data_IF_153431536316
#
_entry.id   IF_153431536316
#
_cell.length_a   1.000
_cell.length_b   1.000
_cell.length_c   1.000
_cell.angle_alpha   90.00
_cell.angle_beta   90.00
_cell.angle_gamma   90.00
#
_symmetry.space_group_name_H-M   'P 1'
#
loop_
_entity.id
_entity.type
_entity.pdbx_description
1 polymer ?
#
# COMPACT_ATOMS: atom_id res chain seq x y z
N UNK A 1 11.14 -5.02 -1.48
CA UNK A 1 11.23 -4.10 -2.39
C UNK A 1 12.41 -3.14 -2.46
N UNK A 2 13.13 -2.94 -3.06
CA UNK A 2 14.29 -1.88 -3.56
C UNK A 2 14.24 -1.30 -5.06
N UNK A 3 14.46 0.20 -4.59
CA UNK A 3 13.94 1.17 -5.95
C UNK A 3 15.09 1.12 -6.76
N UNK A 4 16.21 1.00 -5.87
CA UNK A 4 17.74 1.08 -7.10
C UNK A 4 17.86 -0.54 -7.72
N UNK A 5 17.56 -1.59 -6.97
CA UNK A 5 17.69 -2.70 -7.74
C UNK A 5 16.80 -2.97 -8.74
N UNK A 6 15.40 -2.42 -8.52
CA UNK A 6 14.48 -2.23 -9.65
C UNK A 6 14.83 -1.80 -10.79
N UNK A 7 15.38 -0.13 -10.19
CA UNK A 7 15.94 0.80 -11.23
C UNK A 7 17.22 0.20 -12.47
N UNK A 8 17.95 -0.61 -11.73
CA UNK A 8 19.15 -1.47 -12.28
C UNK A 8 18.64 -2.63 -13.00
N UNK A 9 17.93 -3.38 -12.95
CA UNK A 9 17.44 -4.42 -13.23
C UNK A 9 16.56 -3.96 -14.72
N UNK A 10 15.74 -2.86 -14.32
CA UNK A 10 15.16 -2.10 -15.52
C UNK A 10 16.08 -1.74 -16.77
N UNK A 11 17.61 -1.22 -16.21
CA UNK A 11 18.18 -0.47 -16.95
C UNK A 11 18.94 -1.94 -17.53
N UNK A 12 19.48 -2.82 -16.89
CA UNK A 12 19.84 -3.72 -17.66
C UNK A 12 19.08 -4.73 -18.72
N UNK A 13 17.38 -4.34 -18.66
CA UNK A 13 16.52 -5.27 -19.60
C UNK A 13 16.45 -4.19 -21.04
N UNK A 14 17.11 -3.37 -20.76
CA UNK A 14 16.93 -1.98 -22.03
C UNK A 14 17.96 -2.37 -22.89
N UNK A 15 19.38 -2.20 -21.69
CA UNK A 15 20.57 -2.39 -22.33
C UNK A 15 21.49 -3.51 -23.03
N UNK A 16 21.14 -4.69 -22.08
CA UNK A 16 21.22 -6.18 -22.15
C UNK A 16 20.59 -7.13 -23.67
N UNK A 17 19.04 -6.63 -22.85
CA UNK A 17 18.15 -7.76 -23.51
C UNK A 17 17.08 -7.22 -24.16
N UNK A 18 17.74 -5.77 -24.49
CA UNK A 18 16.80 -5.20 -25.56
C UNK A 18 15.43 -5.18 -25.91
N UNK A 19 14.63 -5.12 -24.39
CA UNK A 19 13.57 -5.13 -24.40
C UNK A 19 12.33 -4.56 -25.50
N UNK A 20 11.27 -4.90 -25.66
CA UNK A 20 10.67 -3.72 -26.32
C UNK A 20 9.30 -2.79 -25.39
N UNK A 21 9.42 -3.66 -24.38
CA UNK A 21 8.31 -3.21 -23.22
C UNK A 21 9.06 -3.88 -22.00
N UNK A 22 8.33 -3.39 -20.90
CA UNK A 22 8.82 -3.88 -19.46
C UNK A 22 6.95 -3.92 -18.73
N UNK A 23 6.67 -5.32 -18.37
CA UNK A 23 5.49 -5.04 -17.71
C UNK A 23 5.77 -5.48 -16.18
N UNK A 24 5.35 -5.09 -15.16
CA UNK A 24 5.88 -5.25 -13.79
C UNK A 24 5.79 -4.27 -13.10
N UNK A 25 6.22 -4.09 -11.87
CA UNK A 25 6.54 -2.61 -10.93
C UNK A 25 5.22 -2.53 -9.76
N UNK A 26 5.05 -3.56 -9.18
CA UNK A 26 3.88 -4.13 -7.88
C UNK A 26 4.33 -3.02 -6.82
N UNK A 27 5.08 -2.50 -6.55
CA UNK A 27 6.00 -1.37 -5.61
C UNK A 27 5.64 -0.18 -6.07
N UNK A 28 4.91 1.08 -5.27
CA UNK A 28 5.06 2.38 -6.27
C UNK A 28 6.34 3.10 -6.28
N UNK A 29 7.37 2.60 -5.24
CA UNK A 29 8.87 3.17 -4.88
C UNK A 29 9.63 3.01 -6.02
N UNK A 30 9.09 1.36 -6.25
CA UNK A 30 10.35 0.56 -7.14
C UNK A 30 10.34 1.39 -8.75
N UNK A 31 9.07 1.38 -8.70
CA UNK A 31 8.12 1.82 -9.97
C UNK A 31 8.69 3.23 -10.65
N UNK A 32 8.34 4.08 -9.25
CA UNK A 32 8.75 5.37 -9.89
C UNK A 32 10.10 5.64 -10.15
N UNK A 33 11.07 4.60 -9.15
CA UNK A 33 13.15 4.63 -9.65
C UNK A 33 12.97 3.67 -11.69
N UNK A 34 11.65 2.97 -11.56
CA UNK A 34 11.64 2.44 -13.12
C UNK A 34 11.48 3.29 -14.29
N UNK A 35 10.46 4.15 -13.73
CA UNK A 35 9.94 5.07 -14.28
C UNK A 35 11.25 6.27 -15.06
N UNK A 36 12.17 6.41 -14.31
CA UNK A 36 13.39 7.35 -14.89
C UNK A 36 13.84 6.65 -16.30
N UNK A 37 14.32 5.17 -15.90
CA UNK A 37 14.89 4.42 -17.24
C UNK A 37 13.93 4.60 -17.94
N UNK A 38 12.90 4.18 -18.10
CA UNK A 38 12.06 4.07 -19.23
C UNK A 38 11.44 5.26 -19.98
N UNK A 39 11.95 6.32 -19.16
CA UNK A 39 11.76 7.71 -19.81
C UNK A 39 13.05 7.98 -20.51
N UNK A 40 14.02 7.86 -20.12
CA UNK A 40 15.45 7.66 -20.98
C UNK A 40 15.49 6.97 -21.80
N UNK A 41 15.41 6.24 -21.96
CA UNK A 41 15.56 4.85 -23.12
C UNK A 41 14.42 4.65 -23.84
N UNK A 42 13.35 5.80 -24.08
CA UNK A 42 12.00 5.49 -24.14
C UNK A 42 11.28 4.26 -24.75
N UNK A 43 11.53 3.60 -23.23
CA UNK A 43 10.65 2.49 -23.40
C UNK A 43 9.71 2.09 -22.63
N UNK A 44 8.39 1.71 -23.37
CA UNK A 44 7.38 1.43 -22.50
C UNK A 44 7.12 0.43 -21.26
N UNK A 45 6.79 1.25 -20.18
CA UNK A 45 6.64 0.33 -18.90
C UNK A 45 4.96 0.34 -18.76
N UNK A 46 4.44 -0.83 -18.28
CA UNK A 46 3.31 -1.25 -18.26
C UNK A 46 2.92 -1.57 -16.66
N UNK A 47 2.62 -0.61 -15.42
CA UNK A 47 2.80 -1.04 -14.12
C UNK A 47 1.34 -2.01 -14.02
N UNK A 48 1.35 -2.55 -13.34
CA UNK A 48 0.79 -3.65 -13.14
C UNK A 48 -0.05 -3.59 -11.60
N UNK A 49 0.71 -3.06 -10.65
CA UNK A 49 0.13 -3.27 -8.97
C UNK A 49 0.42 -1.48 -8.59
N UNK A 50 1.36 -0.93 -9.30
CA UNK A 50 1.98 0.38 -8.47
C UNK A 50 0.61 1.55 -8.25
N UNK A 51 0.37 1.98 -7.47
CA UNK A 51 -1.15 2.70 -7.16
C UNK A 51 -1.10 3.59 -6.74
N UNK A 52 0.37 4.65 -6.30
CA UNK A 52 0.71 6.12 -6.32
C UNK A 52 0.26 6.66 -7.10
N UNK A 53 -0.91 7.82 -6.83
CA UNK A 53 -1.40 8.72 -7.68
C UNK A 53 -0.13 9.61 -8.24
N UNK A 54 1.06 9.99 -7.90
CA UNK A 54 2.35 10.75 -8.40
C UNK A 54 2.80 9.73 -9.76
N UNK A 55 2.83 8.76 -9.96
CA UNK A 55 3.34 7.89 -11.32
C UNK A 55 2.40 8.50 -12.10
N UNK A 56 0.98 8.66 -12.27
CA UNK A 56 0.49 9.07 -13.74
C UNK A 56 -0.27 10.54 -12.87
N UNK A 57 0.28 11.34 -12.48
CA UNK A 57 0.05 12.78 -12.15
C UNK A 57 1.35 13.60 -12.23
N UNK A 58 1.98 14.03 -11.05
CA UNK A 58 2.81 14.83 -11.16
C UNK A 58 4.47 14.36 -11.69
N UNK A 59 4.55 13.43 -12.28
CA UNK A 59 5.50 12.35 -12.48
C UNK A 59 5.24 11.80 -13.62
N UNK A 60 4.27 11.88 -14.11
CA UNK A 60 3.62 11.47 -15.29
C UNK A 60 4.77 11.09 -16.71
N UNK A 61 4.75 10.27 -17.08
CA UNK A 61 5.56 9.94 -18.76
C UNK A 61 5.11 9.25 -19.44
N UNK A 62 5.61 9.82 -21.21
CA UNK A 62 4.14 9.18 -21.86
C UNK A 62 4.61 7.60 -22.31
N UNK A 63 5.88 6.97 -21.46
CA UNK A 63 6.55 5.98 -21.73
C UNK A 63 5.92 5.11 -20.50
N UNK A 64 5.26 5.38 -19.45
CA UNK A 64 4.29 4.93 -18.08
C UNK A 64 3.18 4.42 -18.51
N UNK A 65 2.56 3.11 -18.72
CA UNK A 65 1.17 3.41 -18.62
C UNK A 65 0.88 2.03 -17.04
N UNK A 66 -0.51 2.58 -16.73
CA UNK A 66 -0.86 1.64 -15.76
C UNK A 66 -2.49 1.49 -15.57
N UNK A 67 -2.42 -0.26 -15.18
CA UNK A 67 -3.74 -0.95 -15.29
C UNK A 67 -4.29 -0.78 -13.84
N UNK A 68 -3.41 -0.60 -12.60
CA UNK A 68 -3.83 -0.25 -11.46
C UNK A 68 -4.88 0.89 -10.89
N UNK A 69 -5.69 0.72 -10.38
CA UNK A 69 -6.52 2.35 -9.97
C UNK A 69 -5.88 2.89 -8.91
N UNK A 70 -5.63 4.21 -9.12
CA UNK A 70 -4.85 4.77 -7.90
C UNK A 70 -5.47 4.91 -6.84
N UNK A 71 -4.58 5.13 -5.76
CA UNK A 71 -4.73 5.36 -3.98
C UNK A 71 -5.93 6.31 -3.72
N UNK A 72 -6.06 7.42 -4.51
CA UNK A 72 -6.88 8.32 -4.32
C UNK A 72 -8.76 7.76 -4.55
N UNK A 73 -8.76 6.99 -6.02
CA UNK A 73 -9.79 6.11 -6.69
C UNK A 73 -10.45 5.05 -5.35
N UNK A 74 -9.03 4.00 -5.04
CA UNK A 74 -9.76 3.27 -4.05
C UNK A 74 -10.06 4.00 -2.82
N UNK A 75 -9.42 4.94 -2.23
CA UNK A 75 -9.58 5.50 -0.88
C UNK A 75 -11.12 6.14 -1.18
N UNK A 76 -11.78 6.90 -2.19
CA UNK A 76 -12.31 7.74 -2.39
C UNK A 76 -14.00 6.34 -2.41
N UNK A 77 -13.22 5.36 -2.51
CA UNK A 77 -14.32 3.62 -2.67
C UNK A 77 -14.59 3.11 -0.89
N UNK A 78 -13.30 3.52 -0.11
CA UNK A 78 -13.08 2.81 1.03
C UNK A 78 -14.14 3.43 2.31
N UNK A 79 -13.63 4.23 2.40
CA UNK A 79 -13.97 5.60 3.02
C UNK A 79 -15.41 5.58 3.57
N UNK A 80 -16.06 5.68 2.81
CA UNK A 80 -17.19 6.01 2.89
C UNK A 80 -18.19 4.10 3.93
N UNK A 81 -17.43 3.31 3.11
CA UNK A 81 -17.61 1.75 4.26
C UNK A 81 -16.32 1.91 5.63
N UNK A 82 -15.34 2.74 5.73
CA UNK A 82 -14.67 2.71 6.93
C UNK A 82 -15.76 3.55 7.70
N UNK A 83 -16.61 4.69 7.85
CA UNK A 83 -17.12 4.97 8.72
C UNK A 83 -18.35 5.30 8.90
N UNK A 84 -18.53 3.64 7.73
CA UNK A 84 -20.03 2.73 8.50
C UNK A 84 -20.00 2.01 9.91
N UNK A 85 -18.19 1.47 9.84
CA UNK A 85 -17.42 0.53 10.77
C UNK A 85 -17.85 1.58 12.37
N UNK A 86 -16.98 2.65 11.90
CA UNK A 86 -16.80 3.77 12.79
C UNK A 86 -16.17 4.84 12.94
N UNK A 87 -16.12 5.99 13.72
CA UNK A 87 -15.47 7.29 13.27
C UNK A 87 -13.98 7.74 13.77
N UNK A 88 -13.18 6.82 14.68
CA UNK A 88 -11.97 6.99 14.87
C UNK A 88 -11.25 6.04 14.19
N UNK A 89 -10.84 6.49 13.34
CA UNK A 89 -9.61 5.66 12.43
C UNK A 89 -8.29 5.71 12.84
N UNK A 90 -7.41 4.56 12.60
CA UNK A 90 -5.85 4.52 12.99
C UNK A 90 -5.19 4.35 12.16
N UNK A 91 -4.22 4.64 11.42
CA UNK A 91 -3.84 4.38 9.88
C UNK A 91 -2.60 3.81 10.68
N UNK A 92 -2.11 2.55 9.93
CA UNK A 92 -0.92 1.81 9.84
C UNK A 92 -0.36 1.64 8.24
N UNK A 93 0.48 2.57 7.87
CA UNK A 93 0.73 2.31 6.25
C UNK A 93 2.36 2.34 6.32
N UNK A 94 2.63 1.71 4.79
CA UNK A 94 3.92 1.52 4.54
C UNK A 94 4.56 2.99 4.60
N UNK A 95 5.76 3.30 4.56
CA UNK A 95 6.57 4.43 5.25
C UNK A 95 7.15 5.12 3.48
N UNK A 96 6.37 4.61 2.24
CA UNK A 96 6.75 5.12 1.31
C UNK A 96 5.59 5.53 0.16
N UNK A 97 6.02 5.45 -0.96
CA UNK A 97 5.30 6.35 -1.78
C UNK A 97 3.90 6.28 -1.48
N UNK A 98 3.46 4.51 -1.70
CA UNK A 98 1.83 4.03 -1.69
C UNK A 98 1.33 4.59 -0.29
N UNK A 99 2.12 4.58 0.68
CA UNK A 99 1.10 4.35 1.97
C UNK A 99 1.03 6.11 2.43
N UNK A 100 1.76 7.07 2.06
CA UNK A 100 1.84 8.19 1.91
C UNK A 100 0.68 8.71 1.12
N UNK A 101 0.31 8.19 0.24
CA UNK A 101 -0.69 8.40 -0.82
C UNK A 101 -1.71 7.97 0.16
N UNK A 102 -2.01 6.83 0.93
CA UNK A 102 -3.05 6.39 1.67
C UNK A 102 -3.50 7.54 2.67
N UNK A 103 -2.76 8.06 2.93
CA UNK A 103 -2.81 9.34 4.33
C UNK A 103 -2.86 10.46 3.69
N UNK A 104 -2.28 10.82 2.84
CA UNK A 104 -3.02 12.14 2.09
C UNK A 104 -4.05 12.04 1.58
N UNK A 105 -4.97 10.91 0.39
CA UNK A 105 -6.26 11.03 0.43
C UNK A 105 -6.83 10.86 1.02
N UNK A 106 -6.47 9.84 2.55
CA UNK A 106 -7.49 9.27 3.49
C UNK A 106 -7.73 10.48 4.32
N UNK A 107 -7.41 11.58 4.54
CA UNK A 107 -7.18 12.59 5.50
C UNK A 107 -7.80 13.52 4.57
N UNK A 108 -8.03 13.91 3.38
CA UNK A 108 -9.23 14.45 2.80
C UNK A 108 -10.24 14.04 2.49
N UNK A 109 -10.42 13.04 2.84
CA UNK A 109 -11.99 12.36 3.28
C UNK A 109 -12.23 12.59 4.52
N UNK A 110 -11.73 12.07 5.48
CA UNK A 110 -12.05 11.95 7.16
C UNK A 110 -13.35 12.66 6.89
N UNK A 111 -13.06 14.38 6.67
CA UNK A 111 -14.02 15.47 6.86
C UNK A 111 -14.91 15.49 6.23
N UNK A 112 -15.61 14.78 5.23
CA UNK A 112 -16.33 14.65 4.29
C UNK A 112 -17.06 13.16 4.60
N UNK A 113 -16.51 12.23 5.32
CA UNK A 113 -17.13 10.67 5.93
C UNK A 113 -18.01 11.62 7.79
N UNK A 114 -17.46 11.92 8.00
CA UNK A 114 -17.65 12.21 9.34
C UNK A 114 -16.50 11.21 10.01
N UNK A 115 -15.42 11.47 9.83
CA UNK A 115 -14.32 10.37 10.94
C UNK A 115 -13.17 11.38 11.30
N UNK A 116 -12.60 11.02 12.33
CA UNK A 116 -11.15 11.66 13.20
C UNK A 116 -10.06 10.35 13.05
N UNK A 117 -8.80 11.23 12.47
CA UNK A 117 -7.58 10.39 12.90
C UNK A 117 -7.36 10.47 14.41
N UNK A 118 -7.15 9.15 14.83
CA UNK A 118 -6.82 8.90 16.51
C UNK A 118 -5.49 8.63 16.47
N UNK A 119 -4.72 7.88 15.61
CA UNK A 119 -3.10 7.46 15.27
C UNK A 119 -3.30 7.18 14.05
N UNK A 120 -1.51 7.25 13.39
CA UNK A 120 -0.97 7.07 12.46
C UNK A 120 0.79 6.20 13.00
N UNK A 121 0.62 5.23 12.30
CA UNK A 121 2.44 4.59 12.30
C UNK A 121 2.39 4.28 10.35
N UNK A 122 3.50 4.66 10.33
CA UNK A 122 3.82 4.80 8.97
C UNK A 122 5.64 4.08 8.83
N UNK A 123 5.17 2.80 8.63
CA UNK A 123 6.41 1.53 8.65
C UNK A 123 7.07 0.84 7.87
N UNK A 124 8.23 1.03 8.05
CA UNK A 124 9.33 0.80 7.13
C UNK A 124 8.98 -0.59 6.36
N UNK A 125 9.53 -0.52 5.49
CA UNK A 125 9.52 -1.73 4.37
C UNK A 125 10.79 -2.92 4.68
N UNK A 126 10.24 -4.48 4.97
CA UNK A 126 10.37 -5.51 5.48
C UNK A 126 10.44 -5.43 7.27
N UNK A 127 9.38 -4.84 8.08
CA UNK A 127 9.12 -4.77 9.49
C UNK A 127 8.94 -6.09 9.72
N UNK A 128 9.49 -6.71 10.52
CA UNK A 128 9.14 -8.30 11.25
C UNK A 128 8.72 -8.28 12.27
N UNK A 129 8.45 -7.15 12.94
CA UNK A 129 8.34 -7.29 14.21
C UNK A 129 7.03 -5.78 14.64
N UNK A 130 5.88 -5.97 14.93
CA UNK A 130 4.68 -5.66 14.51
C UNK A 130 4.44 -4.75 16.54
N UNK A 131 4.69 -5.78 17.22
CA UNK A 131 4.13 -5.41 18.49
C UNK A 131 3.93 -4.12 18.92
N UNK A 132 5.10 -3.27 18.88
CA UNK A 132 5.15 -1.84 19.55
C UNK A 132 3.92 -1.24 19.08
N UNK A 133 3.80 -1.40 17.50
CA UNK A 133 2.37 -0.53 16.66
C UNK A 133 0.98 -1.44 16.86
N UNK A 134 0.76 -3.08 17.42
CA UNK A 134 -0.55 -3.24 17.91
C UNK A 134 -0.15 -2.58 19.37
N UNK A 135 0.41 -2.37 20.37
CA UNK A 135 0.48 -2.07 21.31
C UNK A 135 -0.23 -0.43 21.35
N UNK A 136 0.63 0.49 20.54
CA UNK A 136 -0.11 1.88 20.01
C UNK A 136 -1.42 1.89 19.79
N UNK A 137 -1.74 1.06 18.63
CA UNK A 137 -3.33 1.02 18.18
C UNK A 137 -4.24 0.27 19.33
N UNK A 138 -3.70 -0.45 20.12
CA UNK A 138 -4.71 -0.79 21.41
C UNK A 138 -5.22 0.46 22.36
N UNK A 139 -3.95 1.08 22.42
CA UNK A 139 -3.76 2.53 23.39
C UNK A 139 -4.88 3.27 22.69
N UNK A 140 -4.65 3.38 21.30
CA UNK A 140 -5.22 4.59 20.62
C UNK A 140 -7.06 4.14 20.46
N UNK A 141 -7.48 3.37 21.20
CA UNK A 141 -9.12 2.96 21.06
C UNK A 141 -9.43 2.94 19.77
N UNK A 142 -8.94 2.85 18.66
CA UNK A 142 -10.06 3.36 17.20
C UNK A 142 -11.16 2.41 16.75
N UNK A 143 -11.94 3.03 16.44
CA UNK A 143 -13.20 1.85 16.11
C UNK A 143 -12.78 1.11 14.95
N UNK A 144 -11.80 1.48 14.07
CA UNK A 144 -11.48 0.62 12.67
C UNK A 144 -9.88 1.05 12.14
N UNK A 145 -9.13 0.09 11.61
CA UNK A 145 -7.49 0.35 11.47
C UNK A 145 -7.73 0.61 9.85
N UNK A 146 -7.49 1.97 8.85
CA UNK A 146 -6.95 1.69 7.65
C UNK A 146 -5.55 1.73 7.34
N UNK A 147 -5.41 -0.14 6.56
CA UNK A 147 -4.23 -0.30 6.43
C UNK A 147 -3.68 -0.20 5.34
N UNK A 148 -2.86 -0.09 5.17
CA UNK A 148 -1.69 0.07 3.81
C UNK A 148 -0.26 -0.20 3.90
N UNK A 149 -0.53 -1.76 4.29
CA UNK A 149 0.91 -2.40 4.25
C UNK A 149 0.56 -3.43 2.83
N UNK A 150 1.19 -4.19 2.64
CA UNK A 150 1.36 -5.21 1.74
C UNK A 150 2.32 -5.97 1.33
N UNK A 151 1.92 -6.98 0.89
CA UNK A 151 2.91 -8.33 1.05
C UNK A 151 3.20 -8.93 2.14
N UNK A 152 4.33 -9.26 2.46
CA UNK A 152 4.83 -9.67 3.57
C UNK A 152 4.55 -9.00 4.75
N UNK A 153 5.17 -7.73 4.47
CA UNK A 153 4.20 -6.47 5.91
C UNK A 153 3.19 -6.93 6.05
N UNK A 154 1.77 -6.98 5.17
CA UNK A 154 0.79 -7.24 5.60
C UNK A 154 0.39 -8.59 6.06
N UNK A 155 1.08 -9.53 5.75
CA UNK A 155 0.93 -11.10 6.20
C UNK A 155 2.04 -11.07 7.69
N UNK A 156 2.83 -10.64 7.74
CA UNK A 156 3.62 -10.50 9.69
C UNK A 156 2.55 -9.65 10.27
N UNK A 157 2.19 -7.99 9.75
CA UNK A 157 0.86 -7.55 10.97
C UNK A 157 0.08 -8.15 11.39
N UNK A 158 -0.87 -9.09 9.99
CA UNK A 158 -1.99 -9.61 10.47
C UNK A 158 -1.33 -11.11 11.22
N UNK A 159 -0.51 -11.83 11.16
CA UNK A 159 -0.20 -13.18 11.97
C UNK A 159 0.02 -12.22 13.78
N UNK A 160 0.74 -11.51 14.03
CA UNK A 160 1.16 -10.88 14.87
C UNK A 160 -0.32 -10.46 15.70
N UNK A 161 -1.23 -9.35 14.65
CA UNK A 161 -2.04 -9.08 15.39
C UNK A 161 -2.88 -10.25 15.61
N UNK A 162 -3.28 -11.28 15.44
CA UNK A 162 -3.96 -12.42 15.88
C UNK A 162 -3.40 -12.82 16.81
N UNK A 163 -2.12 -13.11 17.21
CA UNK A 163 -1.47 -13.59 18.33
C UNK A 163 -1.66 -12.98 20.07
N UNK A 164 -1.51 -11.26 19.24
CA UNK A 164 -1.52 -10.63 20.74
C UNK A 164 -3.41 -10.68 20.90
N UNK A 165 -3.84 -11.28 20.17
CA UNK A 165 -5.48 -11.12 20.77
C UNK A 165 -6.31 -10.11 20.03
N UNK A 166 -6.19 -9.67 19.03
CA UNK A 166 -7.23 -8.18 18.48
C UNK A 166 -7.72 -8.27 17.79
N UNK A 167 -7.74 -10.14 16.90
CA UNK A 167 -8.72 -10.15 16.19
C UNK A 167 -9.98 -10.12 16.65
N UNK A 168 -11.06 -9.76 15.82
CA UNK A 168 -12.51 -9.22 16.01
C UNK A 168 -12.60 -8.32 17.23
N UNK A 169 -11.77 -8.08 17.33
CA UNK A 169 -11.60 -6.37 18.59
C UNK A 169 -12.04 -5.44 17.63
N UNK A 170 -10.70 -4.92 17.10
CA UNK A 170 -10.71 -3.75 16.06
C UNK A 170 -10.66 -4.46 14.39
N UNK A 171 -11.74 -3.61 13.61
CA UNK A 171 -11.91 -4.16 12.16
C UNK A 171 -10.49 -3.52 11.51
N UNK A 172 -10.23 -4.30 10.52
CA UNK A 172 -8.72 -3.60 9.44
C UNK A 172 -9.50 -3.49 8.34
N UNK A 173 -9.51 -2.29 7.80
CA UNK A 173 -10.07 -2.55 6.31
C UNK A 173 -8.90 -1.69 5.48
N UNK A 174 -8.15 -2.72 4.37
CA UNK A 174 -7.53 -2.71 3.65
C UNK A 174 -7.72 -2.38 2.07
N UNK A 175 -6.97 -1.95 1.57
CA UNK A 175 -6.72 -1.84 0.02
C UNK A 175 -5.63 -2.41 -0.97
N UNK A 176 -6.25 -2.76 -2.02
CA UNK A 176 -4.58 -3.77 -2.67
C UNK A 176 -4.55 -4.70 -1.83
N UNK A 177 -4.90 -5.42 -1.45
CA UNK A 177 -4.92 -7.02 -0.87
C UNK A 177 -5.20 -8.04 -1.91
N UNK A 178 -5.01 -8.94 -1.74
CA UNK A 178 -4.85 -10.03 -2.83
C UNK A 178 -5.21 -11.22 -2.86
N UNK A 179 -5.65 -12.38 -3.13
CA UNK A 179 -5.76 -13.40 -2.99
C UNK A 179 -4.99 -14.66 -2.01
N UNK A 180 -3.43 -14.06 -2.67
CA UNK A 180 -2.49 -15.12 -2.12
C UNK A 180 -1.75 -14.39 -0.80
N UNK A 181 -2.29 -12.55 -0.54
CA UNK A 181 -1.87 -12.76 0.77
C UNK A 181 -2.78 -13.36 1.99
N UNK A 182 -4.01 -13.40 1.64
CA UNK A 182 -4.67 -14.67 2.70
C UNK A 182 -4.56 -16.19 2.53
N UNK A 183 -3.74 -16.47 1.62
CA UNK A 183 -3.39 -17.84 1.87
C UNK A 183 -1.97 -17.74 2.59
N UNK A 184 -1.28 -16.98 2.37
CA UNK A 184 0.22 -16.12 3.52
C UNK A 184 -0.19 -16.26 4.70
N UNK A 185 -1.42 -15.50 5.01
CA UNK A 185 -1.83 -15.56 6.58
C UNK A 185 -2.67 -16.90 7.18
N UNK A 186 -3.57 -17.38 6.37
CA UNK A 186 -4.28 -18.31 6.75
C UNK A 186 -5.79 -18.29 6.60
N UNK A 187 -6.26 -19.00 7.06
CA UNK A 187 -7.92 -18.71 7.17
C UNK A 187 -8.53 -18.18 8.46
N UNK A 188 -7.74 -18.31 9.35
CA UNK A 188 -7.91 -18.27 10.77
C UNK A 188 -7.41 -16.47 11.15
N UNK A 189 -6.35 -16.57 10.33
CA UNK A 189 -5.84 -14.71 11.14
C UNK A 189 -6.51 -13.62 9.53
N UNK A 190 -7.38 -14.51 8.79
CA UNK A 190 -7.49 -13.76 7.48
C UNK A 190 -8.97 -13.11 7.63
N UNK A 191 -10.23 -13.92 8.72
CA UNK A 191 -11.53 -13.65 8.98
C UNK A 191 -11.78 -12.39 9.73
N UNK A 192 -12.44 -11.62 9.02
CA UNK A 192 -12.98 -10.09 9.50
C UNK A 192 -12.09 -8.69 9.13
N UNK A 193 -11.55 -9.45 7.81
CA UNK A 193 -10.66 -8.10 7.16
C UNK A 193 -11.31 -7.75 5.81
#
# INVERSE_FOLDING_TARGET
PNPQVSQQNMQRLADENKVVAVVGGNYSSSALAMMSVANREKLPLILTGAAASEITGKNCSRYTFRTQATVPVQMKGLMPYVSQIGKKVYFITASYAFGQDILRSSRALLKEVGATEVGVDEVPINTSDYSSYILKIRQAKPDVIVGGLVGGDFSNFLKQWNEMGMKNKIPYAAIAVTDTDFWDVGPQASTGI
#
